data_IF_046259098258
#
_entry.id   IF_046259098258
#
_cell.length_a   1.000
_cell.length_b   1.000
_cell.length_c   1.000
_cell.angle_alpha   90.00
_cell.angle_beta   90.00
_cell.angle_gamma   90.00
#
_symmetry.space_group_name_H-M   'P 1'
#
loop_
_entity.id
_entity.type
_entity.pdbx_description
1 polymer ?
#
# COMPACT_ATOMS: atom_id res chain seq x y z
N UNK A 1 17.25 -3.40 11.34
CA UNK A 1 17.36 -2.62 9.99
C UNK A 1 16.03 -2.05 9.74
N UNK A 2 16.11 -0.50 9.34
CA UNK A 2 14.58 -0.01 8.57
C UNK A 2 13.98 -0.83 7.18
N UNK A 3 13.21 -1.52 6.75
CA UNK A 3 13.18 -2.32 5.98
C UNK A 3 13.37 -1.18 4.58
N UNK A 4 13.60 -1.48 3.96
CA UNK A 4 13.81 -1.32 1.98
C UNK A 4 12.55 -1.23 1.34
N UNK A 5 12.71 -0.50 0.11
CA UNK A 5 11.40 0.07 0.07
C UNK A 5 10.84 -1.16 -1.28
N UNK A 6 12.14 -2.04 -1.21
CA UNK A 6 11.41 -3.43 -2.29
C UNK A 6 10.95 -4.00 -0.97
N UNK A 7 11.47 -4.56 0.01
CA UNK A 7 10.71 -4.68 1.13
C UNK A 7 9.45 -4.98 1.01
N UNK A 8 9.08 -3.39 1.32
CA UNK A 8 7.55 -3.26 1.54
C UNK A 8 6.67 -3.51 0.33
N UNK A 9 7.01 -2.60 -0.95
CA UNK A 9 6.40 -3.12 -2.30
C UNK A 9 6.37 -4.96 -2.19
N UNK A 10 6.64 -5.48 -1.34
CA UNK A 10 6.72 -6.68 -1.68
C UNK A 10 5.75 -7.22 -0.73
N UNK A 11 5.74 -6.53 0.51
CA UNK A 11 4.54 -7.19 1.29
C UNK A 11 3.13 -6.19 0.96
N UNK A 12 3.32 -5.16 0.16
CA UNK A 12 2.15 -4.83 -0.28
C UNK A 12 1.37 -5.31 -1.42
N UNK A 13 2.36 -6.72 -2.56
CA UNK A 13 1.15 -7.38 -3.02
C UNK A 13 0.07 -8.27 -2.06
N UNK A 14 0.43 -8.70 -0.81
CA UNK A 14 -0.56 -9.42 -0.27
C UNK A 14 -1.80 -8.21 -0.25
N UNK A 15 -1.96 -7.21 -0.30
CA UNK A 15 -3.12 -6.43 -0.66
C UNK A 15 -4.08 -6.58 -1.78
N UNK A 16 -4.69 -7.48 -1.37
CA UNK A 16 -5.58 -7.89 -3.17
C UNK A 16 -6.84 -6.95 -2.79
N UNK A 17 -7.35 -6.33 -4.29
CA UNK A 17 -8.33 -5.94 -4.55
C UNK A 17 -9.83 -6.73 -4.42
N UNK A 18 -10.41 -6.76 -4.72
CA UNK A 18 -11.83 -7.03 -4.82
C UNK A 18 -12.35 -7.36 -6.29
N UNK A 19 -12.38 -6.79 -7.26
CA UNK A 19 -12.01 -6.74 -8.62
C UNK A 19 -10.19 -7.89 -9.22
N UNK A 20 -10.12 -8.36 -8.37
CA UNK A 20 -8.61 -8.85 -8.93
C UNK A 20 -7.11 -7.88 -9.18
N UNK A 21 -6.29 -8.71 -8.38
CA UNK A 21 -4.63 -8.46 -8.44
C UNK A 21 -4.85 -7.45 -6.94
N UNK A 22 -3.70 -6.84 -6.82
CA UNK A 22 -3.27 -6.52 -5.48
C UNK A 22 -2.83 -4.55 -5.65
N UNK A 23 -2.35 -4.06 -4.99
CA UNK A 23 -1.89 -2.47 -4.83
C UNK A 23 -0.87 -1.94 -5.77
N UNK A 24 -0.11 -2.94 -5.46
CA UNK A 24 1.05 -2.73 -6.33
C UNK A 24 0.78 -3.53 -8.31
N UNK A 25 0.15 -4.53 -8.61
CA UNK A 25 -0.33 -4.46 -9.92
C UNK A 25 -1.07 -3.81 -10.28
N UNK A 26 -1.75 -3.13 -9.66
CA UNK A 26 -2.68 -1.76 -10.40
C UNK A 26 -2.21 -1.05 -10.10
N UNK A 27 -0.87 -0.52 -9.83
CA UNK A 27 -0.04 0.58 -9.46
C UNK A 27 -1.11 1.92 -9.32
N UNK A 28 -1.68 1.08 -7.84
CA UNK A 28 -1.72 1.93 -6.80
C UNK A 28 -1.15 2.28 -5.67
N UNK A 29 0.26 2.52 -5.55
CA UNK A 29 1.17 2.93 -4.21
C UNK A 29 1.52 3.88 -4.99
N UNK A 30 1.71 5.10 -4.30
CA UNK A 30 2.11 6.71 -4.29
C UNK A 30 3.19 6.80 -3.31
N UNK A 31 4.31 8.02 -3.85
CA UNK A 31 5.04 8.21 -2.76
C UNK A 31 5.67 7.48 -1.70
N UNK A 32 5.90 6.66 -2.21
CA UNK A 32 6.30 5.62 -0.59
C UNK A 32 7.78 5.70 -0.35
N UNK A 33 8.11 6.00 0.77
CA UNK A 33 8.90 6.56 2.05
C UNK A 33 9.28 5.25 3.03
N UNK A 34 10.96 5.43 3.21
CA UNK A 34 11.20 4.79 4.30
C UNK A 34 12.05 5.66 4.80
N UNK A 35 11.58 5.66 6.32
CA UNK A 35 12.69 6.60 7.22
C UNK A 35 13.70 5.71 8.04
N UNK A 36 14.54 6.47 8.59
CA UNK A 36 15.71 5.81 8.88
C UNK A 36 15.17 5.28 10.38
N UNK A 37 14.13 5.43 10.86
CA UNK A 37 14.05 4.80 12.37
C UNK A 37 12.82 3.78 11.91
N UNK A 38 12.47 3.35 10.24
CA UNK A 38 11.83 2.45 10.26
C UNK A 38 10.91 2.81 9.80
N UNK A 39 9.79 3.70 10.31
CA UNK A 39 8.53 4.61 9.97
C UNK A 39 8.54 4.70 8.43
N UNK A 40 6.78 4.25 7.94
CA UNK A 40 6.75 3.71 6.41
C UNK A 40 5.77 4.78 5.98
N UNK A 41 5.64 5.22 4.87
CA UNK A 41 4.46 6.17 4.77
C UNK A 41 4.09 6.22 2.67
N UNK A 42 3.08 6.07 2.21
CA UNK A 42 2.54 5.90 1.09
C UNK A 42 1.25 6.89 1.08
N UNK A 43 1.04 6.76 -0.15
CA UNK A 43 -0.22 7.20 -0.70
C UNK A 43 -1.00 5.55 -1.37
N UNK A 44 -2.45 4.89 -0.97
CA UNK A 44 -3.37 4.58 -1.82
C UNK A 44 -4.16 5.52 -2.77
N UNK A 45 -3.54 6.05 -4.46
CA UNK A 45 -4.23 6.79 -5.26
C UNK A 45 -5.34 5.99 -5.88
N UNK A 46 -6.59 6.23 -5.97
CA UNK A 46 -7.64 5.67 -6.69
C UNK A 46 -7.76 6.79 -7.41
N UNK A 47 -7.71 5.87 -8.46
CA UNK A 47 -8.16 6.88 -10.26
C UNK A 47 -9.44 7.24 -10.20
N UNK A 48 -10.46 7.47 -9.14
CA UNK A 48 -11.55 8.25 -8.69
C UNK A 48 -12.10 8.58 -7.29
N UNK A 49 -12.81 9.22 -6.71
CA UNK A 49 -13.24 9.38 -5.13
C UNK A 49 -14.62 8.31 -5.15
N UNK A 50 -14.96 7.62 -6.05
CA UNK A 50 -15.68 7.14 -5.56
C UNK A 50 -14.99 5.48 -5.25
N UNK A 51 -13.97 5.33 -6.19
CA UNK A 51 -13.17 3.98 -5.54
C UNK A 51 -12.58 4.17 -4.58
N UNK A 52 -11.81 5.15 -4.38
CA UNK A 52 -11.29 5.99 -3.13
C UNK A 52 -11.97 5.40 -1.90
N UNK A 53 -12.83 5.79 -1.66
CA UNK A 53 -14.07 5.74 -0.70
C UNK A 53 -13.81 3.72 -0.56
N UNK A 54 -13.78 2.92 -1.47
CA UNK A 54 -14.19 1.86 -1.73
C UNK A 54 -12.53 0.96 -0.73
N UNK A 55 -11.64 1.49 -0.83
CA UNK A 55 -9.93 1.16 -0.71
C UNK A 55 -9.91 0.77 0.57
N UNK A 56 -11.02 1.73 2.03
CA UNK A 56 -10.61 1.48 3.06
C UNK A 56 -9.95 0.41 3.71
N UNK A 57 -11.04 -0.85 3.28
CA UNK A 57 -10.14 -2.00 4.07
C UNK A 57 -8.93 -2.51 3.18
N UNK A 58 -8.89 -2.03 2.43
CA UNK A 58 -7.41 -2.29 1.33
C UNK A 58 -6.06 -1.04 2.02
N UNK A 59 -6.36 -0.53 2.59
CA UNK A 59 -6.03 0.91 3.40
C UNK A 59 -5.57 0.58 4.86
N UNK A 60 -6.64 -0.35 5.81
CA UNK A 60 -6.08 -0.93 6.76
C UNK A 60 -5.22 -2.24 6.96
N UNK A 61 -5.56 -3.41 5.92
CA UNK A 61 -4.85 -4.21 5.67
C UNK A 61 -3.30 -3.90 5.33
N UNK A 62 -3.17 -2.81 4.55
CA UNK A 62 -2.09 -2.35 3.99
C UNK A 62 -0.98 -2.06 5.35
N UNK A 63 -1.71 -1.00 6.43
CA UNK A 63 -1.22 -0.44 7.60
C UNK A 63 -0.81 -1.55 8.23
N UNK A 64 -1.72 -2.67 8.74
CA UNK A 64 -1.79 -3.92 9.57
C UNK A 64 -0.31 -5.08 8.68
N UNK A 65 -0.23 -4.70 7.69
CA UNK A 65 0.92 -5.92 7.48
C UNK A 65 2.47 -5.19 7.49
N UNK A 66 2.39 -3.70 7.53
CA UNK A 66 4.06 -2.85 7.01
C UNK A 66 4.24 -2.18 9.13
N UNK A 67 3.33 -2.51 10.11
CA UNK A 67 3.54 -2.22 11.41
C UNK A 67 4.46 -3.36 11.71
#
# INVERSE_FOLDING_TARGET
MAPTREEIMKILVDVTLPDGGDLVSRDLVRGLMVQANGAVSFLIEAPSAELAGHLEPQREKAQALVE
#
